data_IF_619388122494
#
_entry.id   IF_619388122494
#
_cell.length_a   1.000
_cell.length_b   1.000
_cell.length_c   1.000
_cell.angle_alpha   90.00
_cell.angle_beta   90.00
_cell.angle_gamma   90.00
#
_symmetry.space_group_name_H-M   'P 1'
#
loop_
_entity.id
_entity.type
_entity.pdbx_description
1 polymer ?
#
# COMPACT_ATOMS: atom_id res chain seq x y z
N UNK A 1 -17.56 32.98 -8.78
CA UNK A 1 -16.08 33.78 -8.66
C UNK A 1 -15.68 32.63 -7.59
N UNK A 2 -14.51 32.35 -8.00
CA UNK A 2 -13.98 31.27 -6.78
C UNK A 2 -13.33 31.76 -5.77
N UNK A 3 -14.44 30.91 -4.59
CA UNK A 3 -13.75 31.31 -3.05
C UNK A 3 -12.68 31.39 -3.07
N UNK A 4 -11.80 32.22 -3.09
CA UNK A 4 -10.00 32.20 -2.73
C UNK A 4 -9.80 32.23 -1.64
N UNK A 5 -9.14 32.22 -0.88
CA UNK A 5 -8.29 32.56 0.51
C UNK A 5 -7.34 32.67 0.35
N UNK A 6 -6.48 34.19 0.66
CA UNK A 6 -5.03 34.43 0.53
C UNK A 6 -4.59 33.78 1.82
N UNK A 7 -3.33 32.91 1.39
CA UNK A 7 -2.20 32.25 2.38
C UNK A 7 -1.01 32.61 2.63
N UNK A 8 -0.60 33.12 1.61
CA UNK A 8 1.28 33.56 1.84
C UNK A 8 1.64 34.64 0.72
N UNK A 9 2.19 35.32 0.93
CA UNK A 9 3.02 36.12 -0.27
C UNK A 9 4.50 35.37 0.08
N UNK A 10 5.30 35.45 -1.37
CA UNK A 10 6.00 34.86 -2.16
C UNK A 10 7.23 36.03 -1.39
N UNK A 11 8.30 35.93 -1.89
CA UNK A 11 9.40 37.08 -1.96
C UNK A 11 9.13 38.20 -2.21
N UNK A 12 8.73 38.51 -3.68
CA UNK A 12 7.85 39.54 -4.04
C UNK A 12 6.83 39.98 -4.14
N UNK A 13 5.90 39.30 -3.34
CA UNK A 13 4.83 39.10 -2.87
C UNK A 13 3.61 40.50 -2.80
N UNK A 14 3.11 40.90 -3.46
CA UNK A 14 2.13 42.05 -3.40
C UNK A 14 0.67 41.61 -3.66
N UNK A 15 0.30 41.82 -1.80
CA UNK A 15 -1.34 41.77 -1.50
C UNK A 15 -1.92 42.72 -1.14
N UNK A 16 -3.12 42.67 -1.97
CA UNK A 16 -4.17 43.79 -1.46
C UNK A 16 -5.41 43.33 -1.77
N UNK A 17 -6.02 43.30 -0.50
CA UNK A 17 -7.39 42.33 -0.37
C UNK A 17 -8.53 43.17 -1.03
N UNK A 18 -9.10 43.80 -1.18
CA UNK A 18 -9.47 44.98 -2.45
C UNK A 18 -9.91 44.40 -3.83
N UNK A 19 -8.76 44.10 -4.38
CA UNK A 19 -8.28 43.88 -5.48
C UNK A 19 -7.98 42.02 -5.78
N UNK A 20 -8.03 41.38 -4.67
CA UNK A 20 -8.50 40.11 -4.84
C UNK A 20 -7.06 39.23 -5.38
N UNK A 21 -7.29 37.92 -6.12
CA UNK A 21 -6.03 37.71 -7.00
C UNK A 21 -5.75 38.66 -8.34
N UNK A 22 -6.39 39.51 -9.08
CA UNK A 22 -6.14 40.28 -10.21
C UNK A 22 -5.13 41.56 -9.77
N UNK A 23 -5.51 42.03 -8.43
CA UNK A 23 -4.17 42.68 -7.92
C UNK A 23 -3.49 42.22 -7.03
N UNK A 24 -3.08 40.69 -7.17
CA UNK A 24 -2.46 40.36 -6.19
C UNK A 24 -0.97 40.26 -7.39
N UNK A 25 -0.14 40.08 -6.70
CA UNK A 25 1.58 39.19 -7.37
C UNK A 25 2.25 38.58 -6.51
N UNK A 26 2.78 37.45 -7.23
CA UNK A 26 3.89 36.54 -6.36
C UNK A 26 2.83 35.87 -4.84
N UNK A 27 2.07 35.33 -5.02
CA UNK A 27 0.69 35.33 -3.80
C UNK A 27 0.49 33.96 -3.56
N UNK A 28 0.06 33.12 -3.04
CA UNK A 28 -0.41 31.75 -2.84
C UNK A 28 -1.79 32.16 -2.24
N UNK A 29 -2.83 31.27 -3.10
CA UNK A 29 -4.03 31.46 -2.41
C UNK A 29 -4.52 30.47 -2.62
N UNK A 30 -5.41 29.24 -1.59
CA UNK A 30 -6.37 27.80 -1.49
C UNK A 30 -7.78 28.37 -2.28
N UNK A 31 -8.25 27.71 -2.77
CA UNK A 31 -9.20 27.47 -3.12
C UNK A 31 -9.97 25.69 -2.70
N UNK A 32 -11.07 26.03 -2.32
CA UNK A 32 -12.17 24.33 -1.74
C UNK A 32 -11.40 23.32 -3.84
N UNK A 33 -11.33 22.43 -4.13
CA UNK A 33 -11.50 21.67 -5.23
C UNK A 33 -13.15 21.56 -5.53
N UNK A 34 -13.23 22.21 -7.09
CA UNK A 34 -14.47 21.78 -7.47
C UNK A 34 -14.86 20.55 -8.22
N UNK A 35 -13.19 20.39 -8.82
CA UNK A 35 -13.60 18.82 -10.03
C UNK A 35 -12.42 17.91 -9.53
N UNK A 36 -13.07 17.38 -9.32
CA UNK A 36 -12.21 15.43 -9.13
C UNK A 36 -11.02 15.55 -9.97
N UNK A 37 -9.91 15.90 -9.59
CA UNK A 37 -8.36 15.43 -9.89
C UNK A 37 -8.81 13.72 -10.35
N UNK A 38 -8.00 13.14 -11.02
CA UNK A 38 -8.97 11.63 -11.36
C UNK A 38 -7.46 10.85 -11.84
N UNK A 39 -6.09 11.75 -11.52
CA UNK A 39 -4.59 11.04 -11.87
C UNK A 39 -3.63 12.36 -11.34
N UNK A 40 -2.47 11.45 -11.16
CA UNK A 40 -1.06 12.30 -11.43
C UNK A 40 -0.88 13.05 -12.42
N UNK A 41 -0.51 14.09 -12.59
CA UNK A 41 -0.23 14.73 -13.83
C UNK A 41 0.29 16.01 -13.76
N UNK A 42 1.24 16.61 -14.84
CA UNK A 42 1.67 17.80 -14.40
C UNK A 42 1.42 18.39 -16.15
N UNK A 43 0.50 19.31 -16.63
CA UNK A 43 0.39 20.23 -17.95
C UNK A 43 0.40 21.37 -17.96
N UNK A 44 0.98 22.24 -18.74
CA UNK A 44 1.26 23.76 -19.12
C UNK A 44 2.07 23.66 -19.90
N UNK A 45 2.42 25.18 -20.20
CA UNK A 45 3.51 25.82 -20.85
C UNK A 45 3.77 27.18 -20.41
N UNK A 46 4.86 28.06 -19.75
CA UNK A 46 5.17 29.40 -19.90
C UNK A 46 4.50 29.57 -18.60
N UNK A 47 3.56 30.61 -18.52
CA UNK A 47 3.13 30.73 -17.13
C UNK A 47 1.81 30.14 -16.95
N UNK A 48 1.59 28.86 -17.21
CA UNK A 48 0.52 28.40 -17.16
C UNK A 48 0.60 26.87 -16.83
N UNK A 49 1.38 26.71 -15.47
CA UNK A 49 1.70 25.46 -15.15
C UNK A 49 0.40 24.93 -14.12
N UNK A 50 -0.13 23.42 -14.68
CA UNK A 50 -0.76 22.65 -13.38
C UNK A 50 -0.18 21.45 -12.85
N UNK A 51 -0.15 21.66 -11.91
CA UNK A 51 -0.03 20.16 -11.18
C UNK A 51 -0.90 19.49 -10.62
N UNK A 52 -1.57 18.25 -10.66
CA UNK A 52 -2.63 17.62 -10.29
C UNK A 52 -2.05 16.41 -9.56
N UNK A 53 -2.10 16.11 -8.65
CA UNK A 53 -1.60 15.19 -7.45
C UNK A 53 -3.11 14.00 -6.33
N UNK A 54 -2.94 12.79 -6.56
CA UNK A 54 -4.30 12.11 -5.41
C UNK A 54 -2.93 11.96 -4.62
N UNK A 55 -3.49 11.62 -3.65
CA UNK A 55 -2.77 11.25 -1.96
C UNK A 55 -3.74 10.31 -1.33
N UNK A 56 -3.40 10.12 -0.23
CA UNK A 56 -3.87 8.90 0.56
C UNK A 56 -4.62 7.45 0.14
N UNK A 57 -5.58 6.87 1.00
CA UNK A 57 -5.58 6.03 0.79
C UNK A 57 -7.10 5.93 -0.58
N UNK A 58 -7.55 4.35 -0.48
CA UNK A 58 -8.44 4.30 -1.65
C UNK A 58 -9.47 4.42 -1.28
N UNK A 59 -9.73 4.51 -0.23
CA UNK A 59 -11.16 4.54 0.75
C UNK A 59 -11.39 6.15 0.97
N UNK A 60 -10.67 7.14 0.73
CA UNK A 60 -10.47 8.14 1.33
C UNK A 60 -9.27 9.26 0.96
N UNK A 61 -9.72 9.15 -0.86
CA UNK A 61 -8.46 9.39 -1.75
C UNK A 61 -8.70 11.18 -1.41
N UNK A 62 -7.61 11.68 -0.76
CA UNK A 62 -7.23 13.18 -1.09
C UNK A 62 -6.87 13.62 -2.73
N UNK A 63 -6.79 14.36 -2.95
CA UNK A 63 -6.46 15.63 -4.02
C UNK A 63 -5.96 17.10 -3.75
N UNK A 64 -4.94 17.12 -4.89
CA UNK A 64 -3.81 18.52 -4.77
C UNK A 64 -4.41 19.06 -5.96
N UNK A 65 -4.37 19.98 -6.14
CA UNK A 65 -4.20 21.08 -7.57
C UNK A 65 -3.60 22.07 -7.76
N UNK A 66 -2.22 22.24 -7.82
CA UNK A 66 -1.40 23.37 -7.70
C UNK A 66 -1.32 23.87 -9.33
N UNK A 67 -1.98 25.14 -9.29
CA UNK A 67 -1.71 26.02 -11.14
C UNK A 67 -1.22 27.45 -10.58
N UNK A 68 -0.67 27.44 -11.58
CA UNK A 68 -0.18 28.94 -12.14
C UNK A 68 -1.38 30.10 -12.93
N UNK A 69 -1.08 31.21 -11.80
CA UNK A 69 -1.97 32.17 -12.52
C UNK A 69 -1.44 33.18 -12.53
N UNK A 70 -0.43 33.56 -13.63
CA UNK A 70 0.47 34.65 -13.97
C UNK A 70 1.39 34.59 -12.99
N UNK A 71 1.41 35.29 -12.15
CA UNK A 71 2.63 35.33 -10.92
C UNK A 71 2.21 34.89 -9.98
N UNK A 72 0.76 34.25 -9.57
CA UNK A 72 0.32 34.30 -8.33
C UNK A 72 0.16 32.58 -8.41
N UNK A 73 -0.21 31.68 -7.54
CA UNK A 73 -0.32 30.47 -7.38
C UNK A 73 -1.74 30.21 -6.61
N UNK A 74 -2.43 29.19 -7.13
CA UNK A 74 -3.92 28.79 -6.53
C UNK A 74 -3.31 27.50 -5.99
N UNK A 75 -3.76 27.25 -4.94
CA UNK A 75 -3.65 25.61 -4.29
C UNK A 75 -4.88 25.31 -4.29
N UNK A 76 -5.76 24.26 -5.22
CA UNK A 76 -6.61 23.57 -4.72
C UNK A 76 -6.68 22.54 -3.95
N UNK A 77 -7.16 22.18 -2.93
CA UNK A 77 -7.49 21.02 -2.01
C UNK A 77 -8.65 20.12 -1.87
N UNK A 78 -8.81 19.20 -2.09
CA UNK A 78 -10.21 18.12 -0.96
C UNK A 78 -10.49 18.30 0.22
N UNK A 79 -11.78 17.94 0.58
CA UNK A 79 -11.73 18.31 1.92
C UNK A 79 -11.10 17.08 2.75
N UNK A 80 -10.38 16.71 2.25
CA UNK A 80 -9.59 15.40 3.38
C UNK A 80 -8.23 16.16 3.37
N UNK A 81 -7.92 17.33 2.71
CA UNK A 81 -7.13 18.00 2.79
C UNK A 81 -5.55 17.90 3.88
N UNK A 82 -4.49 17.83 3.51
CA UNK A 82 -3.71 17.39 4.18
C UNK A 82 -2.43 18.49 4.33
N UNK A 83 -2.31 18.90 2.33
CA UNK A 83 -1.25 19.31 2.08
C UNK A 83 -1.27 21.09 2.48
N UNK A 84 -2.04 21.77 2.79
CA UNK A 84 -2.43 23.09 3.45
C UNK A 84 -1.54 22.94 5.02
N UNK A 85 -1.55 21.97 5.90
CA UNK A 85 -0.63 22.14 6.88
C UNK A 85 0.62 21.99 6.82
N UNK A 86 1.12 20.57 6.03
CA UNK A 86 2.27 20.77 5.59
C UNK A 86 3.01 21.82 4.30
N UNK A 87 2.11 23.21 3.91
CA UNK A 87 2.91 23.99 3.70
C UNK A 87 3.37 25.07 4.62
N UNK A 88 2.33 25.07 5.65
CA UNK A 88 2.60 26.15 6.76
C UNK A 88 3.83 26.21 7.45
N UNK A 89 4.27 25.10 7.52
CA UNK A 89 6.29 24.76 8.07
C UNK A 89 6.70 25.00 7.10
N UNK A 90 6.72 25.36 5.93
CA UNK A 90 7.53 25.09 4.58
C UNK A 90 7.67 26.97 3.59
N UNK A 91 8.83 27.74 3.93
CA UNK A 91 9.15 28.90 3.16
C UNK A 91 9.00 28.92 1.70
N UNK A 92 8.05 29.51 0.66
CA UNK A 92 8.03 29.15 -0.29
C UNK A 92 8.27 30.63 -0.66
N UNK A 93 9.11 31.01 -1.75
CA UNK A 93 9.75 32.45 -2.16
C UNK A 93 9.54 32.41 -3.62
N UNK A 94 9.03 31.03 -4.19
CA UNK A 94 8.77 31.07 -6.02
C UNK A 94 7.95 29.86 -5.78
N UNK A 95 7.18 30.24 -7.13
CA UNK A 95 6.19 29.01 -7.44
C UNK A 95 6.79 27.84 -7.73
N UNK A 96 7.82 27.37 -8.25
CA UNK A 96 9.03 26.59 -8.07
C UNK A 96 9.44 25.52 -7.10
N UNK A 97 9.24 26.63 -5.87
CA UNK A 97 9.44 25.69 -4.61
C UNK A 97 8.14 25.29 -4.03
N UNK A 98 6.93 26.06 -4.92
CA UNK A 98 6.05 25.35 -4.07
C UNK A 98 5.70 23.99 -4.83
N UNK A 99 5.80 24.11 -6.37
CA UNK A 99 5.54 22.42 -6.84
C UNK A 99 6.65 21.29 -6.29
N UNK A 100 7.37 21.76 -6.07
CA UNK A 100 8.48 21.29 -5.74
C UNK A 100 7.94 20.02 -3.97
N UNK A 101 7.42 21.56 -2.67
CA UNK A 101 7.00 20.74 -2.00
C UNK A 101 5.85 19.94 -2.34
N UNK A 102 4.81 20.29 -3.02
CA UNK A 102 3.31 19.37 -3.72
C UNK A 102 4.66 17.93 -3.85
N UNK A 103 5.06 17.90 -4.85
CA UNK A 103 5.41 16.83 -5.23
C UNK A 103 6.66 16.14 -4.34
N UNK A 104 7.37 16.52 -3.12
CA UNK A 104 8.24 15.99 -1.92
C UNK A 104 6.41 15.75 -0.72
N UNK A 105 5.76 16.39 -0.85
CA UNK A 105 4.21 15.63 -0.30
C UNK A 105 4.11 14.35 -0.83
N UNK A 106 3.71 14.42 -2.27
CA UNK A 106 2.97 12.96 -2.76
C UNK A 106 4.23 11.88 -2.28
N UNK A 107 5.80 12.11 -2.23
CA UNK A 107 6.64 11.42 -2.18
C UNK A 107 6.55 10.43 -0.93
N UNK A 108 6.13 11.46 0.16
CA UNK A 108 6.23 11.14 1.45
C UNK A 108 4.65 10.32 2.03
N UNK A 109 3.76 10.47 0.96
CA UNK A 109 2.41 9.82 0.80
C UNK A 109 2.56 8.21 0.34
N UNK A 110 3.76 7.98 -0.63
CA UNK A 110 3.73 6.84 -1.51
C UNK A 110 4.64 6.57 -0.68
N UNK A 111 5.59 6.69 -0.01
CA UNK A 111 6.68 6.07 0.59
C UNK A 111 6.14 5.23 1.85
N UNK A 112 4.96 6.03 2.52
CA UNK A 112 4.00 5.46 3.63
C UNK A 112 3.30 4.33 3.11
N UNK A 113 2.82 4.46 1.65
CA UNK A 113 1.84 3.33 1.05
C UNK A 113 2.44 2.35 0.92
N UNK A 114 3.89 2.20 0.09
CA UNK A 114 4.80 1.15 -0.20
C UNK A 114 5.22 0.47 1.21
N UNK A 115 5.50 1.00 2.25
CA UNK A 115 5.79 0.35 3.72
C UNK A 115 4.15 -0.13 4.09
N UNK A 116 3.58 0.64 3.76
CA UNK A 116 2.07 -0.46 4.28
C UNK A 116 1.59 -2.11 3.48
N UNK A 117 1.63 -1.65 2.07
CA UNK A 117 2.18 -2.85 1.18
C UNK A 117 2.97 -4.11 1.88
N UNK A 118 4.05 -3.51 2.35
CA UNK A 118 4.89 -4.34 2.43
C UNK A 118 4.51 -5.19 3.95
N UNK A 119 3.92 -4.72 4.92
CA UNK A 119 3.19 -5.01 5.95
C UNK A 119 1.65 -5.93 5.55
N UNK A 120 1.57 -5.63 4.20
CA UNK A 120 -0.11 -6.40 3.73
C UNK A 120 0.33 -7.66 3.40
N UNK A 121 2.10 -7.83 2.57
CA UNK A 121 2.21 -8.80 2.46
C UNK A 121 2.57 -10.02 3.49
N UNK A 122 3.62 -9.38 4.66
CA UNK A 122 3.43 -10.30 5.43
C UNK A 122 2.56 -10.51 6.07
N UNK A 123 1.51 -10.07 6.47
CA UNK A 123 0.10 -10.04 6.63
C UNK A 123 -0.45 -11.61 5.69
N UNK A 124 -0.52 -11.37 4.20
CA UNK A 124 -0.91 -12.41 3.05
C UNK A 124 0.23 -13.34 3.68
N UNK A 125 0.96 -13.84 3.77
CA UNK A 125 2.00 -14.76 4.05
C UNK A 125 1.51 -15.51 5.39
N UNK A 126 1.55 -14.75 6.43
CA UNK A 126 1.36 -15.41 7.45
C UNK A 126 0.00 -16.30 7.41
N UNK A 127 -0.80 -15.85 6.69
CA UNK A 127 -2.40 -16.17 6.34
C UNK A 127 -2.41 -17.21 5.67
N UNK A 128 -1.73 -16.96 4.40
CA UNK A 128 -1.64 -18.39 3.58
C UNK A 128 -0.79 -19.47 3.96
N UNK A 129 0.10 -19.51 4.66
CA UNK A 129 1.12 -20.40 5.66
C UNK A 129 -0.50 -21.19 6.60
N UNK A 130 -1.04 -20.38 7.31
CA UNK A 130 -2.45 -21.13 8.50
C UNK A 130 -3.63 -21.16 7.70
N UNK A 131 -3.80 -20.95 6.48
CA UNK A 131 -5.00 -21.49 5.83
C UNK A 131 -4.87 -21.60 4.63
N UNK A 132 -4.50 -23.08 3.75
CA UNK A 132 -4.66 -23.48 2.90
C UNK A 132 -5.84 -23.97 2.32
N UNK A 133 -6.77 -22.70 1.93
CA UNK A 133 -7.78 -22.79 1.02
C UNK A 133 -7.71 -22.13 -0.09
N UNK A 134 -9.22 -22.40 -0.24
CA UNK A 134 -9.04 -21.06 -1.83
C UNK A 134 -9.27 -19.78 -1.84
N UNK A 135 -9.41 -19.17 -0.67
CA UNK A 135 -9.23 -17.89 -0.27
C UNK A 135 -8.13 -17.21 -0.43
N UNK A 136 -6.90 -17.95 -0.56
CA UNK A 136 -5.45 -17.41 -0.62
C UNK A 136 -5.55 -16.98 -1.83
N UNK A 137 -5.83 -17.71 -2.34
CA UNK A 137 -5.99 -17.10 -4.61
C UNK A 137 -6.44 -15.57 -4.71
N UNK A 138 -7.72 -15.59 -3.80
CA UNK A 138 -8.16 -14.41 -4.28
C UNK A 138 -7.47 -13.05 -3.12
N UNK A 139 -6.78 -13.23 -1.89
CA UNK A 139 -6.59 -12.44 -1.31
C UNK A 139 -4.94 -12.06 -2.21
N UNK A 140 -4.42 -12.95 -2.76
CA UNK A 140 -3.00 -12.94 -3.99
C UNK A 140 -3.85 -12.28 -4.61
N UNK A 141 -4.88 -12.29 -5.70
CA UNK A 141 -4.55 -11.61 -7.15
C UNK A 141 -4.98 -10.24 -6.09
N UNK A 142 -6.09 -10.01 -5.10
CA UNK A 142 -5.95 -8.65 -4.41
C UNK A 142 -5.28 -7.49 -4.10
N UNK A 143 -4.47 -8.41 -3.67
CA UNK A 143 -2.72 -7.26 -3.32
C UNK A 143 -2.26 -7.23 -4.89
N UNK A 144 -2.04 -8.23 -5.62
CA UNK A 144 -0.97 -8.11 -6.72
C UNK A 144 -1.88 -6.88 -7.58
N UNK A 145 -3.29 -6.47 -7.83
CA UNK A 145 -3.54 -5.63 -8.11
C UNK A 145 -3.67 -4.49 -7.57
N UNK A 146 -3.51 -4.58 -5.92
CA UNK A 146 -3.33 -3.04 -5.46
C UNK A 146 -1.65 -2.64 -5.22
N UNK A 147 -0.90 -3.18 -5.55
CA UNK A 147 0.00 -3.26 -5.49
C UNK A 147 0.37 -2.94 -6.81
N UNK A 148 0.11 -3.17 -8.41
CA UNK A 148 0.44 -2.60 -9.42
C UNK A 148 -0.40 -1.22 -9.80
N UNK A 149 -1.51 -0.87 -9.21
CA UNK A 149 -2.19 0.26 -9.23
C UNK A 149 -0.81 1.70 -8.25
N UNK A 150 -0.47 0.91 -7.38
CA UNK A 150 0.83 1.36 -6.54
C UNK A 150 2.19 1.84 -7.41
N UNK A 151 2.13 0.86 -7.99
CA UNK A 151 3.69 1.32 -9.63
C UNK A 151 3.11 2.57 -10.56
N UNK A 152 1.76 2.15 -10.63
CA UNK A 152 1.04 3.47 -11.71
C UNK A 152 1.52 4.56 -11.04
N UNK A 153 0.95 4.65 -9.82
CA UNK A 153 1.39 6.16 -9.17
C UNK A 153 2.74 6.42 -8.94
N UNK A 154 4.06 5.77 -8.42
CA UNK A 154 5.39 5.70 -8.79
C UNK A 154 5.45 6.31 -10.50
N UNK A 155 5.36 5.57 -11.62
CA UNK A 155 5.52 5.65 -12.39
C UNK A 155 5.11 7.38 -13.40
N UNK A 156 3.80 7.81 -13.13
CA UNK A 156 3.28 8.78 -12.73
C UNK A 156 4.25 9.54 -11.96
N UNK A 157 4.52 10.08 -11.47
CA UNK A 157 5.80 10.85 -10.30
C UNK A 157 7.15 11.04 -11.37
N UNK A 158 7.69 9.60 -11.22
CA UNK A 158 8.78 9.43 -12.34
C UNK A 158 8.60 10.36 -13.22
N UNK A 159 7.43 10.40 -14.45
CA UNK A 159 7.35 11.24 -15.57
C UNK A 159 7.48 12.60 -15.72
N UNK A 160 6.60 12.89 -14.53
CA UNK A 160 6.19 14.19 -13.99
C UNK A 160 7.56 14.81 -13.43
N UNK A 161 8.64 13.90 -12.65
CA UNK A 161 10.10 14.43 -12.06
C UNK A 161 10.86 14.42 -13.20
N UNK A 162 11.05 13.62 -14.34
CA UNK A 162 11.55 13.85 -15.37
C UNK A 162 11.42 14.80 -16.76
N UNK A 163 10.16 15.20 -16.55
CA UNK A 163 9.25 16.36 -17.55
C UNK A 163 10.14 17.72 -16.94
N UNK A 164 9.92 17.75 -15.59
CA UNK A 164 10.83 18.74 -14.63
C UNK A 164 12.39 19.22 -15.14
N UNK A 165 12.90 17.68 -15.19
CA UNK A 165 14.68 17.64 -15.05
C UNK A 165 15.18 18.08 -16.51
N UNK A 166 13.63 17.62 -17.88
CA UNK A 166 14.59 18.35 -18.85
C UNK A 166 13.89 19.21 -19.27
N UNK A 167 13.56 20.19 -18.42
CA UNK A 167 13.23 21.72 -18.59
C UNK A 167 12.05 21.76 -19.60
N UNK A 168 10.92 20.95 -19.66
CA UNK A 168 9.61 20.86 -20.40
C UNK A 168 8.89 22.26 -19.51
N UNK A 169 8.87 22.63 -18.35
CA UNK A 169 8.66 23.47 -17.70
C UNK A 169 9.03 24.46 -17.04
N UNK A 170 9.20 25.55 -17.63
CA UNK A 170 10.00 26.95 -17.37
C UNK A 170 9.95 27.84 -16.35
N UNK A 171 9.89 26.39 -15.00
CA UNK A 171 9.89 27.11 -14.06
C UNK A 171 11.08 28.43 -13.21
N UNK A 172 11.41 29.40 -12.81
CA UNK A 172 12.03 30.10 -12.26
C UNK A 172 12.96 29.88 -11.65
N UNK A 173 13.94 29.05 -11.57
CA UNK A 173 14.91 27.76 -11.58
C UNK A 173 16.26 28.62 -10.68
N UNK A 174 16.45 29.61 -10.78
CA UNK A 174 17.85 30.07 -10.38
C UNK A 174 18.10 29.53 -9.09
N UNK A 175 16.86 29.77 -7.79
CA UNK A 175 17.07 29.62 -6.31
C UNK A 175 16.92 28.13 -6.16
N UNK A 176 15.67 27.68 -6.86
CA UNK A 176 15.03 26.21 -6.95
C UNK A 176 15.65 24.58 -6.78
N UNK A 177 16.75 24.82 -7.83
CA UNK A 177 17.78 23.56 -8.17
C UNK A 177 17.92 22.77 -6.95
N UNK A 178 17.79 23.43 -5.72
CA UNK A 178 18.62 22.63 -4.65
C UNK A 178 17.50 22.18 -4.06
N UNK A 179 15.88 22.76 -4.30
CA UNK A 179 14.58 21.63 -3.65
C UNK A 179 14.91 20.88 -4.98
N UNK A 180 14.81 20.54 -5.74
CA UNK A 180 14.66 19.81 -6.71
C UNK A 180 15.61 18.68 -6.71
N UNK A 181 16.55 19.07 -6.74
CA UNK A 181 17.87 18.18 -6.43
C UNK A 181 17.42 17.07 -5.07
N UNK A 182 17.17 17.36 -4.27
CA UNK A 182 16.71 16.97 -2.88
C UNK A 182 15.53 16.11 -3.11
N UNK A 183 14.51 16.62 -3.94
CA UNK A 183 12.82 15.87 -4.31
C UNK A 183 13.59 14.85 -5.53
N UNK A 184 14.17 14.80 -6.38
CA UNK A 184 14.80 13.75 -7.11
C UNK A 184 15.29 12.81 -6.34
N UNK A 185 15.98 12.92 -5.46
CA UNK A 185 16.99 12.09 -4.35
C UNK A 185 15.99 11.33 -3.90
N UNK A 186 14.87 12.24 -3.04
CA UNK A 186 13.90 11.14 -2.21
C UNK A 186 12.75 10.32 -3.26
N UNK A 187 12.89 10.56 -4.31
CA UNK A 187 12.24 10.34 -5.38
C UNK A 187 12.60 8.58 -5.82
N UNK A 188 13.78 9.38 -5.82
CA UNK A 188 14.97 7.95 -6.57
C UNK A 188 15.10 6.98 -5.12
N UNK A 189 15.11 7.25 -4.18
CA UNK A 189 14.77 6.36 -2.72
C UNK A 189 13.96 5.45 -2.75
N UNK A 190 12.80 6.21 -2.92
CA UNK A 190 11.86 5.64 -3.00
C UNK A 190 11.04 4.66 -4.41
N UNK A 191 11.92 5.17 -5.66
CA UNK A 191 11.80 4.29 -6.96
C UNK A 191 12.63 2.97 -6.30
N UNK A 192 13.79 3.39 -5.71
CA UNK A 192 14.68 1.78 -5.57
C UNK A 192 14.01 0.51 -4.51
N UNK A 193 13.22 1.30 -3.58
CA UNK A 193 12.65 0.66 -2.70
C UNK A 193 11.43 0.34 -3.14
N UNK A 194 10.69 0.60 -4.05
CA UNK A 194 9.50 0.22 -4.81
C UNK A 194 10.04 -1.26 -5.39
N UNK A 195 11.01 -0.88 -6.41
CA UNK A 195 11.49 -2.26 -7.26
C UNK A 195 12.15 -3.08 -6.08
N UNK A 196 12.76 -3.05 -5.38
CA UNK A 196 13.47 -4.06 -4.26
C UNK A 196 12.22 -4.74 -3.69
N UNK A 197 11.06 -4.50 -3.37
CA UNK A 197 9.69 -4.87 -3.12
C UNK A 197 9.03 -5.52 -3.41
N UNK A 198 8.91 -5.35 -5.49
CA UNK A 198 8.22 -5.91 -6.21
C UNK A 198 9.39 -6.92 -6.36
N UNK A 199 10.28 -7.22 -6.69
CA UNK A 199 10.92 -8.50 -6.82
C UNK A 199 10.93 -9.28 -6.11
N UNK A 200 10.60 -8.80 -4.33
CA UNK A 200 10.15 -9.79 -3.25
C UNK A 200 9.30 -10.78 -3.84
N UNK A 201 8.14 -9.62 -3.60
CA UNK A 201 6.43 -10.11 -3.89
C UNK A 201 6.13 -10.74 -5.05
N UNK A 202 6.77 -10.40 -6.37
CA UNK A 202 6.52 -11.22 -7.49
C UNK A 202 7.26 -12.97 -7.35
N UNK A 203 8.39 -13.28 -6.23
CA UNK A 203 8.88 -14.29 -6.35
C UNK A 203 8.10 -14.70 -5.20
N UNK A 204 7.31 -14.55 -4.43
CA UNK A 204 6.68 -15.21 -3.36
C UNK A 204 5.45 -15.62 -3.86
N UNK A 205 4.91 -14.34 -4.79
CA UNK A 205 3.72 -15.13 -5.52
C UNK A 205 3.67 -15.87 -6.32
N UNK A 206 4.77 -16.48 -7.22
CA UNK A 206 4.98 -17.56 -7.52
C UNK A 206 5.02 -18.60 -6.59
N UNK A 207 5.23 -18.58 -5.75
CA UNK A 207 5.58 -19.75 -4.72
C UNK A 207 4.57 -19.96 -4.10
N UNK A 208 3.29 -19.18 -3.73
CA UNK A 208 2.28 -19.34 -3.11
C UNK A 208 1.45 -20.09 -4.46
N UNK A 209 1.78 -19.66 -5.35
CA UNK A 209 0.83 -20.34 -6.51
C UNK A 209 0.89 -21.55 -6.86
N UNK A 210 2.30 -21.87 -6.67
CA UNK A 210 2.63 -23.22 -6.78
C UNK A 210 2.04 -23.90 -5.66
N UNK A 211 2.44 -23.50 -4.63
CA UNK A 211 1.72 -24.40 -3.80
C UNK A 211 0.36 -24.63 -3.33
N UNK A 212 -0.39 -23.66 -3.68
CA UNK A 212 -2.26 -23.84 -3.79
C UNK A 212 -2.18 -24.75 -4.79
N UNK A 213 -1.75 -24.77 -5.94
CA UNK A 213 -2.09 -25.84 -7.10
C UNK A 213 -1.64 -27.15 -6.93
N UNK A 214 -0.37 -27.19 -6.29
CA UNK A 214 -0.23 -28.63 -5.70
C UNK A 214 -1.07 -28.70 -4.41
N UNK A 215 -1.42 -28.43 -3.98
CA UNK A 215 -2.31 -28.68 -3.06
C UNK A 215 -3.78 -29.00 -3.38
N UNK A 216 -4.34 -28.64 -4.39
CA UNK A 216 -5.97 -28.42 -5.11
C UNK A 216 -5.39 -30.00 -5.88
N UNK A 217 -4.46 -30.25 -6.74
CA UNK A 217 -4.08 -31.45 -7.02
C UNK A 217 -4.24 -32.73 -6.35
N UNK A 218 -3.60 -32.47 -5.16
CA UNK A 218 -3.69 -33.77 -4.27
C UNK A 218 -4.79 -33.79 -3.75
N UNK A 219 -5.64 -32.67 -3.22
CA UNK A 219 -6.82 -32.77 -2.76
C UNK A 219 -7.59 -33.43 -3.72
N UNK A 220 -7.36 -33.10 -4.94
CA UNK A 220 -8.44 -33.79 -6.44
C UNK A 220 -7.99 -35.40 -6.39
N UNK A 221 -6.87 -35.46 -6.05
CA UNK A 221 -6.33 -36.93 -6.37
C UNK A 221 -6.77 -38.08 -5.26
N UNK A 222 -7.04 -36.62 -4.10
CA UNK A 222 -7.50 -37.61 -2.91
C UNK A 222 -9.45 -38.12 -3.08
N UNK A 223 -9.84 -37.39 -3.02
CA UNK A 223 -11.30 -37.16 -3.81
C UNK A 223 -11.58 -38.68 -4.74
N UNK A 224 -10.80 -38.30 -5.80
CA UNK A 224 -11.15 -39.58 -6.91
C UNK A 224 -10.57 -40.99 -6.14
N UNK A 225 -9.68 -41.24 -5.21
CA UNK A 225 -8.94 -42.33 -4.91
C UNK A 225 -10.54 -42.79 -4.06
N UNK A 226 -10.95 -41.80 -3.08
CA UNK A 226 -12.12 -41.81 -2.19
C UNK A 226 -13.42 -42.40 -3.21
N UNK A 227 -13.43 -41.88 -4.31
CA UNK A 227 -14.69 -41.94 -5.16
C UNK A 227 -14.52 -43.03 -5.27
N UNK A 228 -13.31 -43.69 -5.91
CA UNK A 228 -13.47 -44.48 -6.86
C UNK A 228 -13.06 -45.99 -5.51
N UNK A 229 -12.54 -45.89 -4.60
CA UNK A 229 -13.47 -46.96 -3.51
C UNK A 229 -14.90 -46.94 -3.30
N UNK A 230 -15.54 -46.13 -2.90
CA UNK A 230 -16.94 -45.93 -2.97
C UNK A 230 -17.93 -46.42 -4.04
N UNK A 231 -17.25 -46.22 -5.20
CA UNK A 231 -17.90 -46.93 -6.13
C UNK A 231 -17.66 -48.34 -6.17
N UNK A 232 -16.16 -48.96 -6.12
CA UNK A 232 -16.42 -50.22 -6.01
C UNK A 232 -17.34 -51.08 -5.21
N UNK A 233 -16.83 -50.57 -3.67
CA UNK A 233 -17.68 -50.91 -2.46
C UNK A 233 -19.08 -50.70 -3.14
N UNK A 234 -20.12 -50.16 -3.09
CA UNK A 234 -21.12 -49.93 -3.92
C UNK A 234 -21.67 -50.53 -4.98
N UNK A 235 -20.25 -50.83 -6.03
CA UNK A 235 -20.65 -51.77 -7.24
C UNK A 235 -20.69 -53.36 -6.10
N UNK A 236 -20.13 -53.92 -5.51
CA UNK A 236 -19.61 -55.41 -4.75
C UNK A 236 -20.96 -54.95 -3.73
N UNK A 237 -21.22 -54.95 -2.91
CA UNK A 237 -22.66 -54.31 -1.70
C UNK A 237 -23.81 -54.67 -2.96
N UNK A 238 -24.05 -53.77 -4.14
CA UNK A 238 -24.95 -53.94 -4.82
C UNK A 238 -25.39 -55.16 -5.70
N UNK A 239 -23.95 -55.93 -5.69
CA UNK A 239 -24.19 -57.20 -6.21
C UNK A 239 -24.67 -58.31 -5.85
N UNK A 240 -23.77 -58.09 -4.26
CA UNK A 240 -24.26 -59.08 -2.91
C UNK A 240 -25.57 -59.11 -2.79
N UNK A 241 -25.66 -57.67 -2.41
CA UNK A 241 -27.28 -57.65 -1.99
C UNK A 241 -28.26 -58.28 -3.15
N UNK A 242 -28.29 -58.37 -4.68
CA UNK A 242 -28.48 -58.65 -5.93
C UNK A 242 -28.82 -60.27 -5.91
N UNK A 243 -27.49 -60.92 -5.48
CA UNK A 243 -27.63 -62.39 -4.82
C UNK A 243 -28.08 -62.87 -3.68
N UNK A 244 -28.30 -62.21 -2.53
CA UNK A 244 -28.39 -63.23 -1.75
C UNK A 244 -28.47 -61.35 -0.37
N UNK A 245 -29.95 -61.11 -0.25
CA UNK A 245 -30.27 -60.02 0.61
C UNK A 245 -29.63 -59.71 1.90
N UNK A 246 -30.23 -60.94 2.71
CA UNK A 246 -29.61 -60.74 3.95
C UNK A 246 -28.01 -60.68 4.12
N UNK A 247 -27.22 -61.18 3.07
CA UNK A 247 -25.78 -60.68 3.41
C UNK A 247 -25.74 -59.49 2.67
N UNK A 248 -26.04 -59.09 2.23
CA UNK A 248 -26.37 -57.36 1.46
C UNK A 248 -26.34 -56.50 2.45
N UNK A 249 -27.41 -56.80 3.24
CA UNK A 249 -27.84 -56.18 4.86
C UNK A 249 -26.96 -55.78 5.70
N UNK A 250 -26.11 -57.36 6.45
CA UNK A 250 -25.59 -57.69 7.25
C UNK A 250 -23.78 -56.97 6.49
N UNK A 251 -23.65 -56.94 5.26
CA UNK A 251 -22.56 -56.11 5.28
C UNK A 251 -22.85 -54.83 4.98
N UNK A 252 -23.68 -54.19 4.44
CA UNK A 252 -24.04 -52.88 4.48
C UNK A 252 -24.55 -52.02 5.93
N UNK A 253 -24.28 -52.98 7.11
CA UNK A 253 -24.44 -52.50 8.60
C UNK A 253 -23.44 -52.38 8.86
N UNK A 254 -22.25 -53.15 8.53
CA UNK A 254 -20.81 -53.52 9.09
C UNK A 254 -20.13 -51.98 8.46
N UNK A 255 -20.07 -51.25 7.19
CA UNK A 255 -19.52 -50.23 6.51
C UNK A 255 -20.11 -48.74 7.49
N UNK A 256 -21.28 -49.42 7.75
CA UNK A 256 -22.38 -47.93 8.08
C UNK A 256 -21.43 -47.54 9.85
N UNK A 257 -21.43 -48.80 10.58
CA UNK A 257 -20.56 -48.93 11.52
C UNK A 257 -19.64 -48.61 11.87
N UNK A 258 -18.38 -48.93 10.53
CA UNK A 258 -17.25 -48.83 10.50
C UNK A 258 -16.99 -46.91 10.16
N UNK A 259 -17.94 -46.55 9.22
CA UNK A 259 -17.68 -45.30 9.18
C UNK A 259 -17.89 -44.26 9.93
N UNK A 260 -19.45 -44.90 10.63
CA UNK A 260 -19.29 -43.74 12.26
C UNK A 260 -18.34 -43.48 12.75
N UNK A 261 -17.79 -44.99 12.86
CA UNK A 261 -16.71 -44.91 13.87
C UNK A 261 -15.63 -44.29 12.91
N UNK A 262 -15.31 -44.31 11.91
CA UNK A 262 -13.84 -43.36 11.64
C UNK A 262 -14.40 -41.72 11.22
N UNK A 263 -15.69 -41.19 11.63
CA UNK A 263 -15.78 -39.77 11.58
C UNK A 263 -15.69 -39.30 12.99
N UNK A 264 -15.95 -40.33 14.05
CA UNK A 264 -15.52 -39.98 14.94
C UNK A 264 -14.38 -39.99 15.71
N UNK A 265 -13.37 -40.73 15.03
CA UNK A 265 -11.77 -40.35 15.36
C UNK A 265 -11.31 -39.52 14.49
N UNK A 266 -11.59 -39.30 13.15
CA UNK A 266 -11.74 -37.94 13.21
C UNK A 266 -11.56 -36.51 13.64
N UNK A 267 -12.88 -36.34 14.13
CA UNK A 267 -13.38 -35.26 14.78
C UNK A 267 -12.02 -35.31 16.17
N UNK A 268 -11.91 -36.86 16.77
CA UNK A 268 -10.69 -36.38 17.91
C UNK A 268 -9.45 -36.27 17.64
N UNK A 269 -8.92 -36.83 16.23
CA UNK A 269 -7.78 -36.16 16.46
C UNK A 269 -7.41 -34.58 15.97
N UNK A 270 -8.62 -34.54 14.91
CA UNK A 270 -8.71 -32.49 14.89
C UNK A 270 -8.48 -31.88 16.00
N UNK A 271 -9.59 -32.00 17.51
CA UNK A 271 -9.03 -32.13 18.80
C UNK A 271 -7.63 -32.47 19.34
N UNK A 272 -6.90 -33.70 18.83
CA UNK A 272 -5.46 -33.50 19.51
C UNK A 272 -4.92 -33.29 18.89
N UNK A 273 -4.60 -32.18 17.80
CA UNK A 273 -4.02 -31.57 17.10
C UNK A 273 -3.81 -30.17 17.40
N UNK A 274 -4.89 -29.43 18.67
CA UNK A 274 -4.70 -28.17 19.29
C UNK A 274 -3.67 -28.53 19.79
N UNK A 275 -2.53 -27.53 19.67
CA UNK A 275 -0.94 -26.96 20.70
C UNK A 275 0.08 -28.18 20.93
N UNK A 276 0.85 -28.24 20.30
CA UNK A 276 2.65 -28.33 20.81
C UNK A 276 2.75 -27.16 21.59
N UNK A 277 2.81 -27.54 23.09
CA UNK A 277 2.92 -26.72 24.26
C UNK A 277 4.45 -25.88 23.73
N UNK A 278 4.42 -24.69 23.87
CA UNK A 278 5.37 -23.81 23.35
C UNK A 278 5.81 -23.96 24.77
N UNK A 279 7.34 -24.28 24.76
CA UNK A 279 7.86 -24.45 25.84
C UNK A 279 8.92 -22.82 26.05
N UNK A 280 7.75 -22.08 26.74
CA UNK A 280 8.61 -21.61 27.47
C UNK A 280 8.66 -21.26 29.51
N UNK A 281 10.36 -21.75 28.96
CA UNK A 281 10.87 -21.45 30.39
C UNK A 281 10.48 -20.22 30.97
N UNK A 282 10.77 -20.13 32.46
CA UNK A 282 9.99 -18.90 33.32
C UNK A 282 10.68 -17.85 33.01
N UNK A 283 9.77 -16.77 33.33
CA UNK A 283 9.70 -15.32 33.46
C UNK A 283 11.62 -14.98 34.31
N UNK A 284 12.08 -14.35 33.38
CA UNK A 284 13.35 -12.95 33.77
C UNK A 284 12.47 -12.06 33.73
N UNK A 285 12.90 -11.11 34.65
CA UNK A 285 12.23 -9.63 34.60
C UNK A 285 13.13 -8.95 33.44
N UNK A 286 12.73 -8.01 32.39
CA UNK A 286 12.23 -6.95 31.89
C UNK A 286 13.80 -6.56 31.75
N UNK A 287 14.78 -6.10 31.69
CA UNK A 287 15.75 -4.46 31.42
C UNK A 287 14.79 -3.73 30.93
N UNK A 288 14.31 -2.51 31.31
CA UNK A 288 13.68 -1.30 31.10
C UNK A 288 14.53 -0.86 30.09
N UNK A 289 13.45 -0.24 28.87
CA UNK A 289 14.03 0.59 27.47
C UNK A 289 15.16 1.54 28.50
N UNK A 290 16.18 1.95 27.55
CA UNK A 290 17.00 3.28 28.47
C UNK A 290 15.88 4.52 27.80
N UNK A 291 16.00 5.24 28.36
CA UNK A 291 15.19 6.69 28.32
C UNK A 291 16.03 7.42 27.55
N UNK A 292 15.76 8.10 26.90
CA UNK A 292 16.46 8.91 26.20
C UNK A 292 16.31 9.71 26.93
N UNK A 293 17.16 10.68 27.85
CA UNK A 293 17.87 11.89 28.71
C UNK A 293 18.61 12.77 27.58
N UNK A 294 17.88 13.32 26.98
CA UNK A 294 18.51 14.80 26.85
C UNK A 294 19.81 15.62 27.68
N UNK A 295 20.66 15.18 27.61
CA UNK A 295 21.73 16.26 28.10
C UNK A 295 22.73 17.12 27.23
N UNK A 296 22.63 18.35 26.66
CA UNK A 296 23.41 19.34 26.12
C UNK A 296 24.36 19.56 27.18
N UNK A 297 25.58 19.98 26.76
CA UNK A 297 26.41 20.45 27.41
C UNK A 297 27.75 20.26 28.90
N UNK A 298 28.46 19.58 28.09
CA UNK A 298 29.50 19.96 28.63
C UNK A 298 30.91 19.31 28.37
N UNK A 299 31.69 19.24 26.81
CA UNK A 299 32.74 18.50 26.56
C UNK A 299 33.37 19.02 25.41
N UNK A 300 33.64 20.53 25.90
CA UNK A 300 34.37 21.80 24.88
C UNK A 300 35.12 22.14 25.92
N UNK A 301 35.41 21.49 26.57
CA UNK A 301 37.07 22.08 27.59
C UNK A 301 38.01 21.32 27.80
N UNK A 302 38.08 20.10 27.08
CA UNK A 302 39.29 19.06 27.24
C UNK A 302 40.44 19.14 26.19
N UNK A 303 40.28 19.33 24.72
CA UNK A 303 40.83 20.07 23.77
C UNK A 303 41.59 20.99 23.56
N UNK A 304 41.85 22.14 24.53
CA UNK A 304 42.49 23.32 24.46
C UNK A 304 43.35 23.10 26.24
N UNK A 305 44.51 22.03 26.11
CA UNK A 305 45.68 22.73 26.86
C UNK A 305 46.53 22.33 26.06
#
# INVERSE_FOLDING_TARGET
>A
MEALTFFSAMNRGQFREEQGIEGSSYCIFFAPMEELVTKDRMTGREDRVVLELLYGDEMLPGALRVRQVGSNAVVEESTQGAFRAFLEEKPVKYIGQLLMYALQFKIQDLSLRIEGCTGEMKQLEDALDNCIDNSGTYRLLDFRRRYTECGNMVLAVKEILSRIDKGYYPMQMQNSYVLQGEVLMEFRFLEERYELIKSTVLKDFDTYTSIINNNINRNARLLSIISLVGVVLNFMFGSLLAANPLLGIIGGLSVAGLSVGATAVYHVSRRGNALLPSGRGPLQAFPSLPKFHRKEKRERDQWEK
#
